data_IF_556104437797
#
_entry.id   IF_556104437797
#
_cell.length_a   1.000
_cell.length_b   1.000
_cell.length_c   1.000
_cell.angle_alpha   90.00
_cell.angle_beta   90.00
_cell.angle_gamma   90.00
#
_symmetry.space_group_name_H-M   'P 1'
#
loop_
_entity.id
_entity.type
_entity.pdbx_description
1 polymer ?
#
# COMPACT_ATOMS: atom_id res chain seq x y z
N UNK A 1 2.58 2.15 12.37
CA UNK A 1 3.03 1.45 10.99
C UNK A 1 1.76 1.34 9.76
N UNK A 2 2.97 2.05 8.46
CA UNK A 2 1.65 2.30 7.55
C UNK A 2 2.16 1.37 6.16
N UNK A 3 0.83 0.63 5.78
CA UNK A 3 1.60 -0.22 4.56
C UNK A 3 1.17 0.60 3.44
N UNK A 4 2.07 0.23 2.58
CA UNK A 4 2.21 0.97 0.91
C UNK A 4 1.79 -0.56 -0.02
N UNK A 5 2.42 -0.04 -1.25
CA UNK A 5 2.08 -1.19 -2.42
C UNK A 5 2.59 -2.52 -2.16
N UNK A 6 3.82 -2.51 -1.62
CA UNK A 6 5.22 -3.55 -1.58
C UNK A 6 6.43 -2.75 -0.25
N UNK A 7 5.76 -2.35 0.17
CA UNK A 7 6.64 -1.10 1.19
C UNK A 7 5.92 -1.15 2.52
N UNK A 8 6.41 -1.08 3.75
CA UNK A 8 5.79 -0.96 5.20
C UNK A 8 6.63 0.42 5.38
N UNK A 9 6.13 1.39 6.08
CA UNK A 9 6.90 2.31 6.49
C UNK A 9 6.31 2.27 8.33
N UNK A 10 7.67 2.36 8.96
CA UNK A 10 7.46 2.06 10.46
C UNK A 10 8.01 3.01 11.36
N UNK A 11 7.53 3.78 11.71
CA UNK A 11 7.52 5.28 12.95
C UNK A 11 8.49 4.74 14.53
N UNK A 12 9.55 4.60 14.64
CA UNK A 12 10.34 4.41 15.62
C UNK A 12 9.59 5.73 17.14
N UNK A 13 9.77 5.00 18.03
CA UNK A 13 9.63 5.99 19.54
C UNK A 13 10.65 6.83 19.34
N UNK A 14 11.66 6.21 19.56
CA UNK A 14 12.80 6.64 20.18
C UNK A 14 14.25 6.29 18.98
N UNK A 15 13.99 7.10 17.90
CA UNK A 15 14.86 6.59 16.74
C UNK A 15 16.70 7.15 16.57
N UNK A 16 16.86 7.67 17.71
CA UNK A 16 18.12 7.36 18.04
C UNK A 16 18.67 6.65 18.28
N UNK A 17 18.17 5.76 19.49
CA UNK A 17 18.58 4.74 20.33
C UNK A 17 18.21 3.50 19.92
N UNK A 18 16.67 3.26 18.85
CA UNK A 18 16.63 2.23 18.07
C UNK A 18 17.32 1.91 16.86
N UNK A 19 17.10 3.25 15.94
CA UNK A 19 17.04 2.40 14.70
C UNK A 19 18.07 1.57 13.88
N UNK A 20 19.56 1.34 14.45
CA UNK A 20 20.32 -0.05 14.06
C UNK A 20 19.38 -1.14 14.87
N UNK A 21 19.11 -1.72 15.58
CA UNK A 21 18.44 -2.68 16.02
C UNK A 21 17.03 -2.92 15.11
N UNK A 22 16.64 -1.51 15.22
CA UNK A 22 15.11 -1.92 14.41
C UNK A 22 15.59 -2.59 12.84
N UNK A 23 16.03 -1.64 11.98
CA UNK A 23 16.48 -1.97 10.70
C UNK A 23 17.33 -3.57 10.80
N UNK A 24 17.94 -3.71 11.37
CA UNK A 24 18.14 -5.54 11.38
C UNK A 24 17.26 -6.26 11.94
N UNK A 25 16.00 -6.35 12.73
CA UNK A 25 15.15 -6.90 13.01
C UNK A 25 14.24 -6.96 11.61
N UNK A 26 13.73 -5.76 11.53
CA UNK A 26 12.76 -5.14 10.16
C UNK A 26 13.23 -6.77 9.19
N UNK A 27 14.92 -6.18 8.49
CA UNK A 27 15.41 -6.93 7.81
C UNK A 27 15.02 -8.62 8.05
N UNK A 28 15.25 -9.10 9.23
CA UNK A 28 15.35 -10.56 9.45
C UNK A 28 13.85 -11.00 9.09
N UNK A 29 12.47 -10.15 9.55
CA UNK A 29 11.15 -10.28 9.94
C UNK A 29 11.02 -10.48 8.11
N UNK A 30 11.64 -9.98 7.37
CA UNK A 30 11.21 -9.57 6.15
C UNK A 30 11.31 -10.88 5.45
N UNK A 31 12.52 -11.50 5.51
CA UNK A 31 12.97 -12.36 4.74
C UNK A 31 12.35 -13.72 5.37
N UNK A 32 12.27 -13.91 6.67
CA UNK A 32 11.03 -14.72 7.29
C UNK A 32 9.94 -14.78 7.36
N UNK A 33 9.04 -13.93 6.74
CA UNK A 33 7.49 -13.44 6.28
C UNK A 33 6.91 -14.60 5.74
N UNK A 34 6.12 -15.22 5.79
CA UNK A 34 5.41 -15.66 4.34
C UNK A 34 4.06 -14.73 3.98
N UNK A 35 4.10 -14.99 2.78
CA UNK A 35 3.10 -14.13 1.82
C UNK A 35 2.18 -15.02 2.88
N UNK A 36 1.16 -13.11 3.26
CA UNK A 36 0.02 -13.38 4.20
C UNK A 36 -1.12 -13.11 2.62
N UNK A 37 -2.49 -13.94 2.85
CA UNK A 37 -3.29 -13.34 1.65
C UNK A 37 -4.71 -12.92 3.08
N UNK A 38 -4.61 -11.53 3.22
CA UNK A 38 -5.91 -10.97 4.29
C UNK A 38 -6.95 -11.45 3.53
N UNK A 39 -7.97 -11.97 4.84
CA UNK A 39 -9.27 -12.03 4.43
C UNK A 39 -9.69 -11.01 3.55
N UNK A 40 -10.09 -11.27 2.93
CA UNK A 40 -11.42 -10.06 1.66
C UNK A 40 -12.52 -9.90 2.02
N UNK A 41 -12.63 -8.50 2.22
CA UNK A 41 -13.92 -7.95 2.35
C UNK A 41 -14.89 -7.36 1.02
N UNK A 42 -15.68 -8.05 0.36
CA UNK A 42 -16.19 -7.35 -0.71
C UNK A 42 -17.06 -5.88 -0.33
N UNK A 43 -17.09 -4.96 -1.16
CA UNK A 43 -17.63 -3.54 -0.86
C UNK A 43 -17.77 -3.47 -2.06
N UNK A 44 -19.02 -3.22 -2.07
CA UNK A 44 -19.69 -2.05 -3.60
C UNK A 44 -19.68 -1.08 -3.67
N UNK A 45 -19.03 0.25 -4.17
CA UNK A 45 -19.27 1.28 -4.12
C UNK A 45 -19.91 1.65 -5.21
N UNK A 46 -20.80 2.41 -5.23
CA UNK A 46 -21.40 3.39 -6.41
C UNK A 46 -20.36 4.43 -6.93
N UNK A 47 -20.28 4.20 -8.33
CA UNK A 47 -19.56 4.93 -9.10
C UNK A 47 -20.53 5.77 -10.06
N UNK A 48 -20.02 7.20 -10.10
CA UNK A 48 -21.00 7.64 -11.54
C UNK A 48 -19.69 7.88 -12.56
N UNK A 49 -19.54 7.11 -13.64
CA UNK A 49 -19.04 6.98 -14.76
C UNK A 49 -18.84 8.44 -15.95
N UNK A 50 -17.52 8.88 -15.91
CA UNK A 50 -18.32 10.05 -17.23
C UNK A 50 -18.61 11.62 -17.12
N UNK A 51 -18.56 12.24 -17.91
CA UNK A 51 -19.24 13.37 -17.96
C UNK A 51 -18.81 14.63 -16.71
N UNK A 52 -18.84 15.27 -16.45
CA UNK A 52 -18.27 16.43 -15.52
C UNK A 52 -17.60 16.03 -14.52
N UNK A 53 -18.28 14.80 -13.99
CA UNK A 53 -17.75 14.33 -12.53
C UNK A 53 -16.59 13.42 -13.21
N UNK A 54 -16.13 12.56 -14.55
CA UNK A 54 -15.43 12.15 -14.92
C UNK A 54 -14.29 12.09 -15.73
N UNK A 55 -13.89 13.41 -16.33
CA UNK A 55 -13.35 14.09 -17.41
C UNK A 55 -12.58 13.06 -18.54
N UNK A 56 -11.42 12.29 -17.42
CA UNK A 56 -10.66 11.90 -17.69
C UNK A 56 -10.59 10.31 -18.10
N UNK A 57 -11.86 10.06 -18.25
CA UNK A 57 -12.37 8.50 -19.07
C UNK A 57 -12.26 8.47 -20.29
N UNK A 58 -12.49 9.43 -20.98
CA UNK A 58 -12.12 9.41 -22.50
C UNK A 58 -9.79 9.23 -22.75
N UNK A 59 -8.98 9.82 -21.65
CA UNK A 59 -7.99 9.80 -21.82
C UNK A 59 -7.51 8.31 -21.42
N UNK A 60 -7.71 8.07 -20.79
CA UNK A 60 -7.72 6.34 -19.86
C UNK A 60 -7.97 5.83 -20.90
N UNK A 61 -9.05 5.66 -21.66
CA UNK A 61 -9.17 4.71 -22.84
C UNK A 61 -8.43 4.99 -23.86
N UNK A 62 -7.51 5.81 -23.94
CA UNK A 62 -6.16 5.86 -25.24
C UNK A 62 -5.20 5.14 -25.01
N UNK A 63 -4.65 5.31 -22.96
CA UNK A 63 -3.45 4.67 -22.92
C UNK A 63 -3.70 3.39 -22.62
N UNK A 64 -4.84 2.42 -22.00
CA UNK A 64 -4.84 1.47 -22.05
C UNK A 64 -5.07 0.53 -23.12
N UNK A 65 -4.83 1.24 -24.33
CA UNK A 65 -4.69 0.65 -25.48
C UNK A 65 -3.32 -0.49 -25.58
#
# INVERSE_FOLDING_TARGET
MIPGMNNITVVLRHPQEMAWEAIDKLQRWWEESDALEPESREISIPVIYGGEAGQILATSRAIAG
#
